data_IF_018672360673
#
_entry.id   IF_018672360673
#
_cell.length_a   1.000
_cell.length_b   1.000
_cell.length_c   1.000
_cell.angle_alpha   90.00
_cell.angle_beta   90.00
_cell.angle_gamma   90.00
#
_symmetry.space_group_name_H-M   'P 1'
#
loop_
_entity.id
_entity.type
_entity.pdbx_description
1 polymer ?
#
# COMPACT_ATOMS: atom_id res chain seq x y z
N UNK A 1 5.30 15.18 12.11
CA UNK A 1 6.59 14.97 10.89
C UNK A 1 7.50 13.49 11.49
N UNK A 2 6.91 12.87 12.59
CA UNK A 2 7.29 11.72 12.86
C UNK A 2 7.02 10.45 12.05
N UNK A 3 5.70 10.22 11.31
CA UNK A 3 5.11 9.16 10.35
C UNK A 3 6.14 9.08 9.17
N UNK A 4 6.09 9.67 8.36
CA UNK A 4 7.09 10.16 7.18
C UNK A 4 8.78 9.68 7.19
N UNK A 5 9.48 9.69 8.21
CA UNK A 5 10.10 9.65 8.89
C UNK A 5 10.69 8.18 9.68
N UNK A 6 10.04 7.22 10.49
CA UNK A 6 9.70 6.19 10.89
C UNK A 6 9.40 5.45 9.02
N UNK A 7 8.23 5.87 8.51
CA UNK A 7 8.64 4.81 7.36
C UNK A 7 9.62 4.78 6.56
N UNK A 8 10.65 5.69 6.33
CA UNK A 8 11.66 5.71 5.66
C UNK A 8 12.49 4.80 5.97
N UNK A 9 12.82 5.03 7.76
CA UNK A 9 13.64 4.52 8.55
C UNK A 9 13.29 2.96 8.51
N UNK A 10 12.36 2.38 8.50
CA UNK A 10 11.53 1.02 8.20
C UNK A 10 12.32 0.18 7.15
N UNK A 11 11.86 1.08 5.96
CA UNK A 11 11.87 1.14 4.57
C UNK A 11 13.37 0.59 4.22
N UNK A 12 14.32 1.35 5.03
CA UNK A 12 16.11 1.39 4.99
C UNK A 12 16.38 0.47 6.00
N UNK A 13 15.95 -0.08 6.89
CA UNK A 13 16.45 -0.99 7.56
C UNK A 13 16.10 -2.57 6.88
N UNK A 14 14.79 -2.66 6.83
CA UNK A 14 14.35 -3.38 5.29
C UNK A 14 15.25 -3.93 4.36
N UNK A 15 15.54 -2.76 3.26
CA UNK A 15 16.12 -2.68 2.42
C UNK A 15 17.78 -3.44 2.72
N UNK A 16 18.33 -2.87 3.88
CA UNK A 16 19.50 -3.17 4.49
C UNK A 16 19.74 -4.65 4.77
N UNK A 17 18.43 -5.19 5.39
CA UNK A 17 18.65 -6.78 5.88
C UNK A 17 18.43 -7.83 4.33
N UNK A 18 17.99 -7.36 3.09
CA UNK A 18 17.51 -7.69 2.20
C UNK A 18 18.92 -8.06 1.58
N UNK A 19 19.50 -6.86 1.30
CA UNK A 19 20.97 -6.64 0.41
C UNK A 19 21.69 -7.69 1.56
N UNK A 20 21.80 -7.79 2.75
CA UNK A 20 23.03 -8.44 3.36
C UNK A 20 22.53 -10.00 3.39
N UNK A 21 21.26 -10.20 3.50
CA UNK A 21 20.73 -11.31 3.13
C UNK A 21 21.40 -12.24 1.86
N UNK A 22 21.07 -11.34 0.89
CA UNK A 22 21.76 -11.95 -0.50
C UNK A 22 22.94 -12.02 -1.00
N UNK A 23 23.49 -11.10 0.07
CA UNK A 23 25.28 -11.14 -0.18
C UNK A 23 25.37 -12.35 0.79
N UNK A 24 25.38 -12.74 1.89
CA UNK A 24 25.18 -13.68 2.90
C UNK A 24 25.03 -14.95 2.65
N UNK A 25 24.02 -15.12 1.65
CA UNK A 25 23.84 -16.71 1.17
C UNK A 25 23.96 -16.94 0.14
N UNK A 26 24.32 -15.75 -1.01
CA UNK A 26 24.62 -16.00 -2.35
C UNK A 26 23.66 -16.98 -2.99
N UNK A 27 22.28 -16.24 -3.21
CA UNK A 27 21.24 -16.94 -3.59
C UNK A 27 21.32 -16.24 -5.47
N UNK A 28 21.81 -16.72 -6.13
CA UNK A 28 22.61 -16.81 -7.76
C UNK A 28 21.13 -16.29 -8.12
N UNK A 29 20.01 -16.31 -7.68
CA UNK A 29 18.64 -15.89 -8.72
C UNK A 29 18.24 -14.51 -7.82
N UNK A 30 18.84 -13.80 -6.93
CA UNK A 30 19.00 -12.58 -6.88
C UNK A 30 19.63 -11.36 -6.20
N UNK A 31 19.46 -10.44 -7.41
CA UNK A 31 20.30 -8.83 -7.40
C UNK A 31 20.07 -8.18 -6.12
N UNK A 32 20.84 -7.42 -5.92
CA UNK A 32 20.34 -6.15 -4.94
C UNK A 32 19.74 -5.33 -6.10
N UNK A 33 19.70 -5.35 -7.49
CA UNK A 33 17.91 -4.58 -8.26
C UNK A 33 17.23 -5.29 -7.53
N UNK A 34 17.26 -6.65 -7.55
CA UNK A 34 15.61 -6.97 -6.87
C UNK A 34 15.22 -6.82 -5.51
N UNK A 35 15.94 -6.71 -4.34
CA UNK A 35 16.27 -6.05 -3.27
C UNK A 35 15.04 -4.70 -3.00
N UNK A 36 15.84 -3.98 -4.06
CA UNK A 36 15.63 -2.57 -4.19
C UNK A 36 14.28 -2.80 -5.10
N UNK A 37 13.83 -3.44 -6.28
CA UNK A 37 12.28 -3.39 -6.39
C UNK A 37 11.39 -3.48 -5.44
N UNK A 38 11.69 -4.76 -4.43
CA UNK A 38 11.09 -5.42 -3.47
C UNK A 38 10.88 -4.30 -2.44
N UNK A 39 11.56 -3.03 -2.24
CA UNK A 39 11.47 -1.48 -1.50
C UNK A 39 10.52 -0.89 -2.26
N UNK A 40 10.84 -0.59 -3.38
CA UNK A 40 9.86 0.67 -4.31
C UNK A 40 8.68 0.02 -4.31
N UNK A 41 8.37 -1.56 -4.57
CA UNK A 41 7.03 -1.61 -4.04
C UNK A 41 6.10 -1.10 -3.10
N UNK A 42 7.16 -1.33 -1.59
CA UNK A 42 6.36 -0.67 -0.70
C UNK A 42 5.74 0.88 -0.80
N UNK A 43 6.39 1.20 -1.47
CA UNK A 43 5.95 2.93 -1.26
C UNK A 43 4.99 3.50 -1.95
N UNK A 44 4.41 3.04 -2.97
CA UNK A 44 3.26 3.37 -3.53
C UNK A 44 2.15 2.47 -3.07
N UNK A 45 1.79 1.79 -2.22
CA UNK A 45 0.55 0.69 -1.39
C UNK A 45 0.86 1.69 -0.01
N UNK A 46 1.83 2.04 0.53
CA UNK A 46 2.18 2.85 1.91
C UNK A 46 1.39 4.01 1.71
N UNK A 47 1.99 5.15 0.56
CA UNK A 47 0.99 6.02 0.08
C UNK A 47 -0.55 5.54 0.10
N UNK A 48 -0.79 4.70 -0.87
CA UNK A 48 -2.29 4.50 -0.69
C UNK A 48 -3.30 4.38 0.61
N UNK A 49 -2.23 3.34 1.30
CA UNK A 49 -3.14 3.89 2.59
C UNK A 49 -2.76 4.20 3.43
N UNK A 50 -1.72 5.38 3.49
CA UNK A 50 -1.88 6.97 3.94
C UNK A 50 -3.52 7.61 3.76
N UNK A 51 -2.82 7.96 2.05
CA UNK A 51 -4.34 8.70 1.82
C UNK A 51 -5.72 8.09 2.28
N UNK A 52 -5.50 7.12 1.87
CA UNK A 52 -7.18 6.23 2.32
C UNK A 52 -7.20 7.30 3.70
N UNK A 53 -6.28 6.54 4.88
CA UNK A 53 -6.56 6.70 6.25
C UNK A 53 -7.05 8.23 6.28
N UNK A 54 -5.93 8.91 5.60
CA UNK A 54 -6.39 10.52 5.62
C UNK A 54 -7.51 11.27 5.31
N UNK A 55 -8.15 10.40 4.38
CA UNK A 55 -9.22 10.37 4.00
C UNK A 55 -10.73 10.20 4.68
N UNK A 56 -10.58 8.99 5.59
CA UNK A 56 -11.42 8.60 6.20
C UNK A 56 -11.23 9.74 7.46
N UNK A 57 -10.02 9.83 7.44
CA UNK A 57 -9.82 11.05 9.09
C UNK A 57 -10.50 12.03 8.68
N UNK A 58 -10.28 12.54 7.46
CA UNK A 58 -10.88 14.10 7.57
C UNK A 58 -12.67 14.09 7.64
N UNK A 59 -13.17 12.58 6.55
CA UNK A 59 -14.60 12.49 6.63
C UNK A 59 -15.23 12.36 7.89
N UNK A 60 -14.50 11.59 9.23
CA UNK A 60 -15.22 11.35 10.35
C UNK A 60 -15.28 12.34 11.34
N UNK A 61 -16.20 12.01 12.44
CA UNK A 61 -16.06 13.42 13.24
C UNK A 61 -15.16 13.06 14.50
N UNK A 62 -14.86 11.74 14.98
CA UNK A 62 -13.78 11.56 15.91
C UNK A 62 -12.77 10.20 15.43
N UNK A 63 -11.57 11.45 15.90
CA UNK A 63 -10.62 10.16 16.09
C UNK A 63 -10.47 8.91 16.03
N UNK A 64 -11.28 8.31 17.54
CA UNK A 64 -11.32 7.01 17.10
C UNK A 64 -11.63 6.02 15.70
N UNK A 65 -13.41 6.66 15.80
CA UNK A 65 -13.49 6.00 14.60
C UNK A 65 -12.78 5.67 13.17
N UNK A 66 -12.02 7.03 13.06
CA UNK A 66 -11.18 7.12 11.89
C UNK A 66 -10.16 6.16 11.71
N UNK A 67 -9.73 6.01 13.01
CA UNK A 67 -8.45 4.51 13.42
C UNK A 67 -9.21 3.28 12.92
N UNK A 68 -10.16 2.92 13.51
CA UNK A 68 -11.15 2.13 13.51
C UNK A 68 -11.48 2.14 11.76
N UNK A 69 -12.19 2.81 11.23
CA UNK A 69 -12.25 3.05 9.73
C UNK A 69 -11.09 2.36 8.55
N UNK A 70 -10.15 2.96 9.33
CA UNK A 70 -8.64 2.57 8.14
C UNK A 70 -8.32 1.56 8.47
N UNK A 71 -8.22 1.11 9.79
CA UNK A 71 -7.92 -0.63 10.13
C UNK A 71 -8.72 -1.37 9.72
N UNK A 72 -9.71 -1.32 9.35
CA UNK A 72 -11.19 -2.25 8.80
C UNK A 72 -10.89 -1.76 7.41
N UNK A 73 -10.81 -0.64 6.57
CA UNK A 73 -10.64 -1.07 4.96
C UNK A 73 -9.52 -1.51 4.93
N UNK A 74 -8.00 -1.51 5.63
CA UNK A 74 -6.41 -2.31 5.08
C UNK A 74 -7.33 -3.85 5.42
N UNK A 75 -7.33 -4.12 6.61
CA UNK A 75 -7.71 -5.97 6.69
C UNK A 75 -9.04 -5.96 6.08
N UNK A 76 -10.06 -5.56 5.52
CA UNK A 76 -11.12 -6.04 4.54
C UNK A 76 -10.30 -6.44 3.02
N UNK A 77 -9.49 -4.87 2.58
CA UNK A 77 -8.72 -5.60 1.40
C UNK A 77 -8.10 -6.76 1.54
N UNK A 78 -7.02 -6.60 1.98
CA UNK A 78 -6.11 -7.88 2.54
C UNK A 78 -7.06 -9.44 2.57
N UNK A 79 -7.98 -9.20 3.50
CA UNK A 79 -9.15 -10.54 3.32
C UNK A 79 -9.81 -10.92 1.82
N UNK A 80 -10.27 -9.83 1.24
CA UNK A 80 -10.84 -9.90 0.01
C UNK A 80 -9.60 -10.28 -1.06
N UNK A 81 -8.64 -10.26 -0.92
CA UNK A 81 -7.47 -10.44 -1.82
C UNK A 81 -7.22 -11.89 -1.68
N UNK A 82 -6.84 -12.24 -0.03
CA UNK A 82 -7.07 -13.76 0.14
C UNK A 82 -7.90 -14.93 0.34
N UNK A 83 -9.02 -14.13 -0.06
CA UNK A 83 -10.07 -15.55 -0.29
C UNK A 83 -9.97 -15.56 -1.36
N UNK A 84 -9.67 -14.42 -2.57
CA UNK A 84 -9.96 -14.53 -3.80
C UNK A 84 -8.85 -15.66 -4.11
N UNK A 85 -7.39 -15.36 -3.64
CA UNK A 85 -6.80 -16.31 -4.07
C UNK A 85 -7.03 -17.93 -3.70
N UNK A 86 -7.53 -17.94 -2.60
CA UNK A 86 -8.38 -19.16 -2.38
C UNK A 86 -9.70 -19.97 -3.14
N UNK A 87 -10.09 -19.35 -3.61
CA UNK A 87 -11.77 -19.75 -3.77
C UNK A 87 -11.49 -19.32 -5.31
N UNK A 88 -11.24 -19.16 -6.43
CA UNK A 88 -11.47 -18.86 -8.24
C UNK A 88 -12.45 -18.80 -8.44
N UNK A 89 -13.02 -18.04 -9.14
CA UNK A 89 -14.32 -17.98 -10.38
C UNK A 89 -15.37 -18.21 -10.07
N UNK A 90 -15.00 -17.24 -8.56
CA UNK A 90 -16.46 -16.51 -7.89
C UNK A 90 -16.90 -15.08 -8.03
N UNK A 91 -18.13 -14.85 -9.12
CA UNK A 91 -17.89 -13.42 -10.19
C UNK A 91 -18.06 -12.42 -8.64
N UNK A 92 -18.35 -12.06 -7.74
CA UNK A 92 -18.79 -11.25 -7.03
C UNK A 92 -17.23 -11.22 -6.32
N UNK A 93 -16.41 -12.42 -6.14
CA UNK A 93 -15.12 -12.27 -5.37
C UNK A 93 -14.80 -11.67 -6.18
N UNK A 94 -14.33 -11.81 -7.67
CA UNK A 94 -13.34 -11.32 -8.77
C UNK A 94 -13.80 -9.68 -8.64
N UNK A 95 -14.55 -9.39 -8.80
CA UNK A 95 -15.52 -7.78 -8.49
C UNK A 95 -14.88 -6.89 -7.61
N UNK A 96 -14.71 -7.84 -6.09
CA UNK A 96 -14.02 -7.08 -5.10
C UNK A 96 -13.21 -6.68 -5.00
N UNK A 97 -12.45 -8.10 -5.31
CA UNK A 97 -10.84 -7.77 -5.45
C UNK A 97 -10.30 -7.14 -6.61
N UNK A 98 -11.16 -6.39 -7.54
CA UNK A 98 -10.61 -5.55 -8.22
C UNK A 98 -10.86 -3.94 -7.19
N UNK A 99 -11.17 -3.80 -6.12
CA UNK A 99 -11.21 -2.67 -5.04
C UNK A 99 -10.53 -3.26 -3.74
N UNK A 100 -9.44 -4.23 -4.14
CA UNK A 100 -8.77 -4.42 -2.82
C UNK A 100 -7.50 -3.74 -3.65
N UNK A 101 -7.00 -2.67 -2.43
CA UNK A 101 -5.70 -2.09 -2.70
C UNK A 101 -4.52 -3.44 -3.05
N UNK A 102 -4.82 -4.58 -2.35
CA UNK A 102 -3.56 -5.59 -2.33
C UNK A 102 -3.81 -6.58 -4.02
N UNK A 103 -5.26 -5.80 -4.27
CA UNK A 103 -4.48 -6.93 -5.83
C UNK A 103 -3.41 -6.38 -6.79
N UNK A 104 -3.30 -5.44 -6.52
CA UNK A 104 -2.47 -4.30 -7.12
C UNK A 104 -0.93 -4.48 -6.53
N UNK A 105 -1.03 -5.08 -5.11
CA UNK A 105 0.19 -5.26 -4.40
C UNK A 105 0.74 -6.35 -4.79
N UNK A 106 2.27 -6.87 -5.62
CA UNK A 106 2.63 -8.32 -6.03
C UNK A 106 4.32 -8.45 -5.27
N UNK A 107 4.48 -8.64 -4.08
CA UNK A 107 5.16 -8.42 -3.22
C UNK A 107 6.57 -9.43 -3.82
N UNK A 108 6.03 -10.70 -4.17
CA UNK A 108 6.94 -12.07 -4.64
C UNK A 108 7.31 -11.84 -6.33
N UNK A 109 6.50 -11.28 -6.82
CA UNK A 109 6.48 -11.04 -8.94
C UNK A 109 7.33 -10.15 -8.38
N UNK A 110 7.63 -9.16 -7.85
CA UNK A 110 8.52 -8.03 -7.93
C UNK A 110 9.71 -8.56 -7.43
N UNK A 111 10.17 -9.32 -6.58
CA UNK A 111 11.40 -9.90 -6.22
C UNK A 111 11.64 -10.84 -7.32
N UNK A 112 11.09 -11.38 -8.33
CA UNK A 112 11.54 -12.38 -9.20
C UNK A 112 11.49 -11.44 -10.52
N UNK A 113 10.39 -10.72 -11.02
CA UNK A 113 10.44 -10.03 -12.18
C UNK A 113 10.91 -8.24 -12.35
N UNK A 114 11.35 -8.20 -11.10
CA UNK A 114 11.69 -6.68 -10.72
C UNK A 114 10.27 -5.86 -11.14
N UNK A 115 10.64 -4.47 -11.18
CA UNK A 115 9.45 -3.65 -11.07
C UNK A 115 8.26 -3.26 -11.67
N UNK A 116 7.15 -3.48 -11.61
CA UNK A 116 6.15 -4.24 -12.34
C UNK A 116 5.43 -2.20 -12.55
N UNK A 117 5.99 -1.27 -13.14
CA UNK A 117 5.82 0.15 -12.96
C UNK A 117 4.19 0.05 -13.57
N UNK A 118 3.14 -0.54 -14.09
CA UNK A 118 1.82 -0.42 -14.19
C UNK A 118 1.32 -0.72 -12.90
N UNK A 119 1.12 -1.33 -12.77
CA UNK A 119 0.70 -1.27 -10.77
C UNK A 119 1.19 -0.40 -9.74
N UNK A 120 2.23 -0.28 -10.01
CA UNK A 120 3.25 1.16 -9.07
C UNK A 120 2.25 2.53 -9.54
N UNK A 121 2.26 2.33 -11.47
CA UNK A 121 1.64 3.65 -11.75
C UNK A 121 0.31 3.65 -11.04
N UNK A 122 -0.31 2.90 -10.82
CA UNK A 122 -1.74 2.92 -10.62
C UNK A 122 -2.17 2.80 -8.91
N UNK A 123 -1.24 2.52 -8.76
CA UNK A 123 -1.24 2.31 -6.76
C UNK A 123 -1.01 4.36 -6.72
N UNK A 124 -0.27 4.62 -7.22
CA UNK A 124 0.40 6.12 -7.12
C UNK A 124 -0.74 7.09 -7.24
N UNK A 125 -1.40 6.76 -8.97
CA UNK A 125 -2.28 7.83 -9.16
C UNK A 125 -3.63 7.91 -8.37
N UNK A 126 -4.17 6.11 -7.99
CA UNK A 126 -5.14 6.23 -6.84
C UNK A 126 -4.68 6.73 -5.39
N UNK A 127 -3.55 6.67 -4.69
CA UNK A 127 -2.90 7.86 -3.80
C UNK A 127 -2.88 9.26 -4.15
N UNK A 128 -2.90 9.67 -4.88
CA UNK A 128 -2.64 10.81 -5.05
C UNK A 128 -4.00 11.69 -5.29
N UNK A 129 -5.16 10.44 -5.84
CA UNK A 129 -6.57 11.34 -6.25
C UNK A 129 -7.28 10.88 -4.49
N UNK A 130 -7.20 9.87 -3.87
CA UNK A 130 -7.10 9.91 -2.34
C UNK A 130 -6.76 11.48 -2.02
N UNK A 131 -5.14 11.23 -1.53
CA UNK A 131 -4.98 12.84 -0.96
C UNK A 131 -5.89 13.76 -1.59
N UNK A 132 -5.85 14.31 -2.85
CA UNK A 132 -6.28 15.32 -3.22
C UNK A 132 -8.14 15.61 -2.85
N UNK A 133 -8.79 13.95 -3.21
CA UNK A 133 -10.16 14.05 -2.28
C UNK A 133 -10.08 14.57 -0.53
N UNK A 134 -8.83 13.83 -0.06
CA UNK A 134 -8.85 14.34 1.44
C UNK A 134 -8.61 16.22 2.01
N UNK A 135 -7.98 16.26 1.03
CA UNK A 135 -7.92 17.89 0.88
C UNK A 135 -9.08 18.83 0.63
N UNK A 136 -9.57 18.30 -0.45
CA UNK A 136 -10.93 19.11 -0.87
C UNK A 136 -11.89 19.02 0.12
N UNK A 137 -12.19 17.99 0.93
CA UNK A 137 -13.08 17.22 1.99
C UNK A 137 -12.47 18.48 3.21
N UNK A 138 -11.16 18.65 3.42
CA UNK A 138 -10.68 19.18 4.61
C UNK A 138 -10.95 20.81 4.33
N UNK A 139 -10.76 21.13 3.36
CA UNK A 139 -10.97 22.86 3.10
C UNK A 139 -12.67 22.72 2.80
N UNK A 140 -13.28 21.75 2.62
CA UNK A 140 -14.59 22.00 2.87
C UNK A 140 -15.41 21.93 4.40
N UNK A 141 -14.37 21.65 5.07
CA UNK A 141 -14.94 21.51 6.93
C UNK A 141 -14.63 22.36 7.05
N UNK A 142 -13.22 22.85 7.05
CA UNK A 142 -12.65 24.38 7.79
C UNK A 142 -12.95 25.30 6.80
N UNK A 143 -13.70 25.71 5.86
CA UNK A 143 -14.39 26.88 5.53
C UNK A 143 -15.48 26.85 5.62
N UNK A 144 -16.15 25.93 6.28
CA UNK A 144 -17.45 25.87 6.65
C UNK A 144 -17.88 26.82 8.22
N UNK A 145 -17.68 27.88 8.33
CA UNK A 145 -18.68 29.26 9.42
C UNK A 145 -19.89 29.06 8.96
#
# INVERSE_FOLDING_TARGET
MGGCASLLGILLIMWLALVLSINLVAVDDFTVANATAGIWHMIPISLTIIAATLLLSVSTRSARSAGGLAALFVLASYFVRAINDLIDGVPLLDWLNGFSIFSYYRSLTVLVNGVQWAYDALLLAVAAALFALALWQFQRRDLGV
#
